data_IF_549334170817
#
_entry.id   IF_549334170817
#
_cell.length_a   1.000
_cell.length_b   1.000
_cell.length_c   1.000
_cell.angle_alpha   90.00
_cell.angle_beta   90.00
_cell.angle_gamma   90.00
#
_symmetry.space_group_name_H-M   'P 1'
#
loop_
_entity.id
_entity.type
_entity.pdbx_description
1 polymer ?
#
# COMPACT_ATOMS: atom_id res chain seq x y z
N UNK A 1 13.00 -21.84 -23.16
CA UNK A 1 11.56 -20.79 -22.19
C UNK A 1 12.52 -20.22 -21.23
N UNK A 2 13.22 -19.13 -21.54
CA UNK A 2 13.81 -18.10 -20.31
C UNK A 2 13.05 -17.85 -19.79
N UNK A 3 12.52 -18.37 -18.14
CA UNK A 3 11.94 -18.03 -17.23
C UNK A 3 12.58 -16.88 -17.00
N UNK A 4 12.45 -15.56 -17.24
CA UNK A 4 12.72 -13.94 -16.88
C UNK A 4 12.20 -13.62 -15.78
N UNK A 5 13.63 -13.91 -14.88
CA UNK A 5 13.40 -14.16 -13.36
C UNK A 5 12.81 -12.60 -12.90
N UNK A 6 11.46 -12.71 -12.94
CA UNK A 6 10.64 -11.37 -12.39
C UNK A 6 11.46 -11.13 -11.36
N UNK A 7 11.93 -9.20 -12.07
CA UNK A 7 12.94 -8.64 -10.59
C UNK A 7 12.30 -8.27 -9.61
N UNK A 8 12.89 -7.82 -8.54
CA UNK A 8 12.50 -7.45 -7.40
C UNK A 8 12.07 -5.73 -7.54
N UNK A 9 11.03 -5.50 -6.95
CA UNK A 9 11.16 -4.06 -7.23
C UNK A 9 11.94 -3.50 -6.40
N UNK A 10 12.93 -2.32 -6.61
CA UNK A 10 14.11 -1.32 -5.87
C UNK A 10 13.49 -0.08 -6.37
N UNK A 11 13.51 0.84 -5.14
CA UNK A 11 13.53 2.22 -5.50
C UNK A 11 14.40 2.96 -4.38
N UNK A 12 15.14 2.16 -3.69
CA UNK A 12 16.48 2.74 -1.94
C UNK A 12 16.03 1.11 -1.19
N UNK A 13 16.80 1.33 0.05
CA UNK A 13 17.40 0.37 0.61
C UNK A 13 16.86 0.79 2.48
N UNK A 14 16.41 1.94 2.25
CA UNK A 14 15.26 2.13 3.80
C UNK A 14 14.93 1.45 4.33
N UNK A 15 13.36 0.76 3.62
CA UNK A 15 12.37 -0.41 3.79
C UNK A 15 12.56 -1.70 2.99
N UNK A 16 12.35 -2.61 3.93
CA UNK A 16 11.82 -3.99 2.89
C UNK A 16 11.15 -4.60 3.17
N UNK A 17 9.89 -4.71 2.57
CA UNK A 17 8.89 -5.67 2.86
C UNK A 17 8.93 -7.41 1.92
N UNK A 18 8.86 -8.63 2.42
CA UNK A 18 8.78 -9.59 1.88
C UNK A 18 7.29 -10.13 1.80
N UNK A 19 7.15 -10.76 0.77
CA UNK A 19 6.24 -12.16 0.24
C UNK A 19 6.10 -13.26 -0.27
N UNK A 20 5.82 -14.10 0.73
CA UNK A 20 6.44 -15.19 -0.42
C UNK A 20 8.12 -15.30 -0.42
N UNK A 21 8.41 -15.46 -1.64
CA UNK A 21 9.92 -15.37 -2.20
C UNK A 21 9.76 -14.15 -2.81
N UNK A 22 9.18 -12.53 -2.74
CA UNK A 22 9.82 -11.90 -3.44
C UNK A 22 10.19 -10.97 -2.10
N UNK A 23 11.15 -9.84 -2.52
CA UNK A 23 11.79 -8.75 -1.47
C UNK A 23 12.04 -7.55 -2.19
N UNK A 24 11.09 -6.59 -1.98
CA UNK A 24 11.10 -5.60 -2.13
C UNK A 24 12.03 -4.19 -1.68
N UNK A 25 12.36 -3.72 -1.65
CA UNK A 25 13.57 -2.39 -1.35
C UNK A 25 12.73 -1.25 -1.81
N UNK A 26 13.00 -0.04 -0.92
CA UNK A 26 12.28 1.28 -1.05
C UNK A 26 12.84 2.12 -0.28
N UNK A 27 12.90 3.20 -0.98
CA UNK A 27 13.75 4.04 -0.38
C UNK A 27 12.49 5.39 0.68
N UNK A 28 12.44 5.87 1.91
CA UNK A 28 11.78 6.63 2.70
C UNK A 28 10.82 6.82 2.13
N UNK A 29 10.81 8.07 0.94
CA UNK A 29 9.99 8.98 0.26
C UNK A 29 8.57 7.74 -0.32
N UNK A 30 8.80 6.93 -1.29
CA UNK A 30 8.39 5.95 -2.01
C UNK A 30 7.15 4.85 -0.82
N UNK A 31 8.46 4.74 0.19
CA UNK A 31 7.60 4.06 0.86
C UNK A 31 6.50 4.69 2.08
N UNK A 32 6.86 5.89 1.99
CA UNK A 32 5.91 6.47 2.64
C UNK A 32 4.40 6.80 2.06
N UNK A 33 4.69 7.26 0.75
CA UNK A 33 3.61 7.87 -0.45
C UNK A 33 2.65 6.28 -0.43
N UNK A 34 3.57 5.15 -0.81
CA UNK A 34 2.68 4.01 -0.96
C UNK A 34 2.05 3.63 0.19
N UNK A 35 2.01 3.44 1.53
CA UNK A 35 1.43 3.54 2.67
C UNK A 35 0.37 4.40 2.85
N UNK A 36 0.41 6.00 2.41
CA UNK A 36 -0.45 6.80 2.45
C UNK A 36 -1.50 5.95 1.30
N UNK A 37 -1.65 5.73 0.41
CA UNK A 37 -2.17 5.55 -0.85
C UNK A 37 -2.73 4.21 0.09
N UNK A 38 -1.97 3.29 0.57
CA UNK A 38 -2.77 1.90 0.81
C UNK A 38 -4.22 2.69 2.12
N UNK A 39 -3.52 3.37 3.00
CA UNK A 39 -4.69 3.84 4.00
C UNK A 39 -5.84 4.64 3.51
N UNK A 40 -5.62 4.94 2.89
CA UNK A 40 -6.68 5.88 1.92
C UNK A 40 -7.81 4.86 1.12
N UNK A 41 -7.11 3.87 0.13
CA UNK A 41 -7.79 2.79 -0.20
C UNK A 41 -8.32 2.16 0.25
N UNK A 42 -8.00 1.80 1.75
CA UNK A 42 -8.83 1.13 2.81
C UNK A 42 -9.61 1.95 3.64
N UNK A 43 -9.84 3.13 3.02
CA UNK A 43 -10.83 4.29 3.72
C UNK A 43 -9.98 4.19 5.39
N UNK A 44 -9.28 4.13 6.07
CA UNK A 44 -8.59 4.27 7.23
C UNK A 44 -8.16 5.79 7.43
N UNK A 45 -7.88 6.68 6.44
CA UNK A 45 -8.10 8.13 6.46
C UNK A 45 -8.58 8.90 5.39
N UNK A 46 -8.68 9.51 5.32
CA UNK A 46 -9.84 10.43 4.73
C UNK A 46 -9.41 11.12 3.48
N UNK A 47 -7.80 11.45 3.89
CA UNK A 47 -7.26 12.42 2.85
C UNK A 47 -5.64 12.33 2.70
N UNK A 48 -4.96 13.19 2.19
CA UNK A 48 -3.15 13.46 2.68
C UNK A 48 -3.18 13.93 4.23
N UNK A 49 -2.09 13.21 4.56
CA UNK A 49 -1.24 13.19 6.15
C UNK A 49 -0.48 14.10 6.20
N UNK A 50 -0.29 15.27 7.32
CA UNK A 50 0.89 15.49 7.90
C UNK A 50 1.99 14.56 8.21
N UNK A 51 3.43 14.99 8.12
CA UNK A 51 4.33 14.86 8.17
C UNK A 51 4.27 13.70 9.38
N UNK A 52 3.92 13.93 10.28
CA UNK A 52 4.29 13.51 11.42
C UNK A 52 3.25 12.11 11.67
N UNK A 53 1.98 12.23 11.37
CA UNK A 53 0.77 11.47 10.82
C UNK A 53 1.26 10.37 10.21
N UNK A 54 1.41 10.79 9.29
CA UNK A 54 2.64 9.85 7.80
C UNK A 54 3.93 9.03 8.96
N UNK A 55 4.71 9.76 9.40
CA UNK A 55 5.14 8.62 9.96
C UNK A 55 4.80 7.86 11.53
N UNK A 56 4.09 8.01 11.97
CA UNK A 56 2.95 7.04 12.83
C UNK A 56 2.50 5.87 11.90
N UNK A 57 1.82 6.29 10.76
CA UNK A 57 1.58 5.36 9.95
C UNK A 57 2.70 4.03 8.93
N UNK A 58 3.74 5.09 9.01
CA UNK A 58 4.75 4.34 8.60
C UNK A 58 5.46 3.33 9.44
N UNK A 59 5.44 3.87 10.83
CA UNK A 59 5.93 3.40 11.71
C UNK A 59 5.15 1.85 12.26
N UNK A 60 3.74 1.99 12.11
CA UNK A 60 2.64 0.81 11.90
C UNK A 60 2.61 0.07 11.10
N UNK A 61 2.90 0.17 9.78
CA UNK A 61 3.10 -0.25 9.08
C UNK A 61 4.81 -1.32 8.78
N UNK A 62 5.85 -1.20 9.08
CA UNK A 62 6.97 -1.58 9.60
C UNK A 62 6.59 -2.42 11.55
N UNK A 63 6.87 -1.86 12.21
CA UNK A 63 6.80 -2.32 13.22
C UNK A 63 5.28 -3.32 13.62
N UNK A 64 4.11 -2.80 13.17
CA UNK A 64 3.00 -3.66 13.14
C UNK A 64 2.31 -3.07 14.54
N UNK A 65 3.17 -2.57 15.14
CA UNK A 65 2.10 -1.76 16.09
C UNK A 65 2.77 0.15 16.02
N UNK A 66 2.43 1.29 17.24
CA UNK A 66 2.68 2.26 17.51
C UNK A 66 2.94 2.80 18.87
N UNK A 67 4.13 2.22 19.44
CA UNK A 67 4.31 2.32 20.88
C UNK A 67 4.37 3.91 21.92
N UNK A 68 4.94 4.79 20.81
CA UNK A 68 5.19 6.18 21.11
C UNK A 68 4.19 7.19 20.24
N UNK A 69 3.07 7.35 20.14
CA UNK A 69 2.43 8.54 19.13
C UNK A 69 2.96 9.63 18.70
N UNK A 70 3.67 10.12 17.73
CA UNK A 70 3.84 11.18 17.72
C UNK A 70 3.03 12.41 16.53
N UNK A 71 1.76 11.27 16.39
CA UNK A 71 0.28 12.36 16.39
C UNK A 71 -0.61 11.88 16.45
N UNK A 72 -1.59 12.40 16.35
CA UNK A 72 -3.34 12.29 16.69
C UNK A 72 -3.55 10.96 16.21
N UNK A 73 -3.08 11.20 15.20
CA UNK A 73 -3.43 9.70 14.07
C UNK A 73 -2.47 8.31 14.68
N UNK A 74 -1.68 8.61 15.26
CA UNK A 74 -0.72 6.95 16.26
C UNK A 74 -1.87 6.83 17.39
N UNK A 75 -2.50 8.29 18.30
CA UNK A 75 -3.06 7.58 19.24
C UNK A 75 -4.59 7.55 18.85
N UNK A 76 -4.94 7.43 17.79
CA UNK A 76 -6.37 7.38 17.86
C UNK A 76 -6.05 5.23 17.06
N UNK A 77 -4.62 5.25 16.50
CA UNK A 77 -4.77 3.73 16.25
C UNK A 77 -4.76 3.12 17.47
N UNK A 78 -4.46 3.97 18.42
CA UNK A 78 -3.98 2.55 19.96
C UNK A 78 -5.37 3.08 20.60
N UNK A 79 -5.98 4.30 20.32
CA UNK A 79 -7.69 4.48 21.15
C UNK A 79 -8.46 3.12 20.38
N UNK A 80 -8.29 2.79 18.89
CA UNK A 80 -8.75 1.62 17.64
C UNK A 80 -8.53 0.79 17.83
N UNK A 81 -7.43 0.30 18.39
CA UNK A 81 -6.59 -1.20 18.59
C UNK A 81 -7.40 -2.17 18.05
N UNK A 82 -8.63 -2.59 19.23
CA UNK A 82 -9.29 -4.10 19.19
C UNK A 82 -9.83 -4.01 17.87
N UNK A 83 -10.49 -3.14 16.54
CA UNK A 83 -10.71 -2.62 15.44
C UNK A 83 -9.83 -3.21 14.58
N UNK A 84 -8.45 -2.60 14.92
CA UNK A 84 -7.61 -2.48 13.84
C UNK A 84 -6.54 -4.07 13.75
N UNK A 85 -6.90 -4.74 14.70
CA UNK A 85 -6.70 -6.16 14.70
C UNK A 85 -7.15 -6.79 14.65
N UNK A 86 -7.01 -8.25 13.62
CA UNK A 86 -7.58 -9.21 13.17
C UNK A 86 -6.60 -10.02 13.67
N UNK A 87 -7.48 -11.85 12.79
CA UNK A 87 -6.52 -12.65 12.11
C UNK A 87 -5.50 -12.33 11.23
N UNK A 88 -4.31 -12.51 11.04
CA UNK A 88 -3.19 -12.20 10.52
C UNK A 88 -3.38 -11.72 9.01
N UNK A 89 -4.53 -12.66 8.36
CA UNK A 89 -4.80 -12.13 6.98
C UNK A 89 -5.98 -11.08 7.12
N UNK A 90 -6.34 -10.56 7.76
CA UNK A 90 -7.55 -9.55 8.03
C UNK A 90 -7.38 -8.04 8.82
N UNK A 91 -6.20 -7.97 9.75
CA UNK A 91 -5.45 -6.84 9.63
C UNK A 91 -5.53 -5.52 9.27
N UNK A 92 -5.82 -4.50 9.74
CA UNK A 92 -5.60 -3.12 8.91
C UNK A 92 -3.75 -3.39 8.54
N UNK A 93 -2.70 -3.36 9.24
CA UNK A 93 -1.50 -4.17 8.97
C UNK A 93 -1.27 -5.08 8.21
N UNK A 94 -1.98 -5.91 7.95
CA UNK A 94 -1.99 -7.21 6.52
C UNK A 94 -2.00 -5.94 5.65
N UNK A 95 -3.59 -5.66 5.69
CA UNK A 95 -3.69 -4.66 4.15
C UNK A 95 -3.07 -3.22 3.66
N UNK A 96 -2.44 -3.39 4.88
CA UNK A 96 -1.08 -1.81 4.66
C UNK A 96 -0.16 -2.78 3.80
N UNK A 97 1.02 -3.28 4.27
CA UNK A 97 1.73 -4.30 3.73
C UNK A 97 1.51 -4.83 2.33
N UNK A 98 0.61 -5.52 2.10
CA UNK A 98 -0.25 -6.15 1.27
C UNK A 98 -0.23 -4.75 -0.16
N UNK A 99 -1.29 -3.55 0.05
CA UNK A 99 -1.26 -2.95 -0.83
C UNK A 99 -0.28 -2.36 -1.68
N UNK A 100 0.57 -1.81 -0.31
CA UNK A 100 2.35 -1.44 -0.66
C UNK A 100 3.03 -2.19 -1.70
N UNK A 101 2.95 -3.74 -1.02
CA UNK A 101 3.40 -4.60 -2.04
C UNK A 101 2.95 -5.05 -3.66
N UNK A 102 0.95 -4.92 -3.69
CA UNK A 102 1.01 -4.59 -4.82
C UNK A 102 1.26 -3.76 -5.72
N UNK A 103 1.19 -3.04 -5.44
CA UNK A 103 1.77 -1.61 -5.92
C UNK A 103 3.01 -1.91 -6.19
N UNK A 104 3.99 -2.00 -5.71
CA UNK A 104 4.75 -2.19 -6.15
C UNK A 104 5.53 -3.16 -7.19
N UNK A 105 4.99 -4.03 -6.98
CA UNK A 105 4.67 -5.38 -7.47
C UNK A 105 3.85 -4.87 -9.34
N UNK A 106 3.18 -4.24 -9.31
CA UNK A 106 2.48 -4.27 -10.24
C UNK A 106 3.40 -2.69 -11.45
N UNK A 107 3.84 -1.80 -10.38
CA UNK A 107 5.02 -0.43 -10.64
C UNK A 107 6.29 -1.46 -11.49
N UNK A 108 6.52 -3.07 -10.55
CA UNK A 108 7.50 -3.64 -11.70
C UNK A 108 7.55 -3.93 -12.80
N UNK A 109 5.86 -4.69 -12.95
CA UNK A 109 5.96 -5.40 -14.25
C UNK A 109 5.24 -4.48 -15.12
N UNK A 110 4.84 -2.59 -15.01
CA UNK A 110 5.17 -2.14 -15.51
C UNK A 110 6.25 -2.04 -15.98
N UNK A 111 7.40 -1.70 -15.40
CA UNK A 111 8.98 -1.25 -15.73
C UNK A 111 9.64 -2.64 -16.74
N UNK A 112 8.95 -3.67 -16.54
CA UNK A 112 9.07 -4.72 -16.94
C UNK A 112 8.36 -5.42 -18.59
N UNK A 113 7.37 -3.92 -18.85
CA UNK A 113 6.73 -4.30 -20.04
C UNK A 113 6.09 -5.04 -20.23
N UNK A 114 5.56 -5.64 -19.32
CA UNK A 114 4.65 -6.81 -18.97
C UNK A 114 2.89 -6.29 -18.54
N UNK A 115 3.01 -5.26 -18.22
CA UNK A 115 1.60 -3.99 -17.96
C UNK A 115 1.76 -2.75 -18.47
N UNK A 116 0.91 -2.11 -19.01
CA UNK A 116 1.04 -0.68 -18.96
C UNK A 116 -0.01 0.11 -18.36
N UNK A 117 0.10 1.87 -18.10
CA UNK A 117 -1.16 2.17 -17.95
C UNK A 117 -1.52 3.07 -18.38
N UNK A 118 -3.12 2.64 -18.36
CA UNK A 118 -4.16 3.82 -19.24
C UNK A 118 -5.14 4.67 -18.41
N UNK A 119 -5.10 5.50 -18.88
CA UNK A 119 -6.32 6.30 -18.76
C UNK A 119 -7.55 6.46 -19.07
N UNK A 120 -8.46 6.01 -17.86
CA UNK A 120 -9.91 6.06 -19.09
C UNK A 120 -10.53 7.77 -18.66
N UNK A 121 -11.10 7.78 -19.64
CA UNK A 121 -11.41 9.86 -19.46
C UNK A 121 -12.93 9.28 -18.86
N UNK A 122 -13.61 8.04 -18.89
CA UNK A 122 -15.10 8.17 -18.62
C UNK A 122 -15.00 7.97 -17.09
N UNK A 123 -14.37 7.42 -16.44
CA UNK A 123 -14.19 7.28 -14.52
C UNK A 123 -12.61 8.38 -14.29
N UNK A 124 -12.41 8.60 -14.90
CA UNK A 124 -11.32 9.34 -14.68
C UNK A 124 -10.23 9.02 -13.81
N UNK A 125 -10.16 7.96 -14.34
CA UNK A 125 -9.03 6.97 -13.34
C UNK A 125 -8.10 6.32 -13.96
N UNK A 126 -6.77 5.85 -13.66
CA UNK A 126 -5.94 5.61 -14.05
C UNK A 126 -6.35 3.38 -14.35
N UNK A 127 -5.74 2.70 -14.89
CA UNK A 127 -5.83 1.37 -15.36
C UNK A 127 -4.49 1.06 -15.63
N UNK A 128 -4.15 0.01 -14.76
CA UNK A 128 -2.61 -1.51 -15.24
C UNK A 128 -3.86 -2.11 -16.02
N UNK A 129 -3.12 -1.82 -17.54
CA UNK A 129 -3.79 -2.73 -18.58
C UNK A 129 -2.50 -3.92 -19.48
N UNK A 130 -3.25 -5.10 -19.51
CA UNK A 130 -2.58 -6.02 -20.39
C UNK A 130 -1.98 -5.77 -22.05
N UNK A 131 -0.84 -5.24 -22.36
CA UNK A 131 -0.42 -4.72 -24.00
C UNK A 131 -0.70 -6.15 -24.12
N UNK A 132 -0.06 -7.99 -24.17
CA UNK A 132 -0.62 -8.90 -24.73
C UNK A 132 -1.89 -9.25 -24.86
N UNK A 133 -2.88 -8.43 -23.90
CA UNK A 133 -4.56 -8.68 -24.22
C UNK A 133 -4.91 -7.58 -24.97
N UNK A 134 -4.50 -7.65 -25.73
CA UNK A 134 -5.47 -5.91 -26.54
C UNK A 134 -5.89 -4.90 -25.35
N UNK A 135 -5.19 -4.38 -24.29
CA UNK A 135 -5.38 -3.89 -23.47
C UNK A 135 -5.97 -3.88 -22.63
N UNK A 136 -6.72 -4.73 -22.29
CA UNK A 136 -7.55 -5.49 -21.25
C UNK A 136 -7.15 -5.43 -19.65
N UNK A 137 -7.53 -4.19 -18.80
CA UNK A 137 -7.18 -3.78 -17.36
C UNK A 137 -7.45 -4.99 -16.69
N UNK A 138 -6.51 -4.91 -15.97
CA UNK A 138 -6.09 -6.07 -15.08
C UNK A 138 -7.04 -5.84 -13.68
N UNK A 139 -7.80 -7.16 -13.57
CA UNK A 139 -8.60 -7.53 -12.41
C UNK A 139 -7.73 -6.96 -10.83
N UNK A 140 -8.35 -6.14 -10.06
CA UNK A 140 -7.35 -6.66 -8.60
C UNK A 140 -8.58 -7.02 -7.88
N UNK A 141 -7.83 -8.03 -6.51
CA UNK A 141 -8.95 -8.64 -6.09
C UNK A 141 -9.23 -7.81 -4.71
N UNK A 142 -10.72 -7.38 -4.58
CA UNK A 142 -11.11 -6.04 -3.39
C UNK A 142 -10.16 -6.45 -2.45
N UNK A 143 -10.53 -4.82 -1.88
CA UNK A 143 -9.67 -5.01 -0.62
C UNK A 143 -10.85 -3.98 0.43
N UNK A 144 -10.64 -4.84 1.72
CA UNK A 144 -11.69 -4.70 2.72
C UNK A 144 -11.62 -3.00 3.31
N UNK A 145 -12.59 -2.04 4.01
CA UNK A 145 -12.65 -1.14 4.17
C UNK A 145 -12.81 -1.09 6.19
N UNK A 146 -12.10 0.11 6.47
CA UNK A 146 -11.44 0.68 7.92
C UNK A 146 -12.38 1.43 8.13
N UNK A 147 -13.77 2.31 7.33
CA UNK A 147 -13.85 3.47 7.54
C UNK A 147 -14.93 3.79 8.84
N UNK A 148 -15.71 2.61 9.15
CA UNK A 148 -15.64 2.66 10.12
C UNK A 148 -15.22 3.37 11.72
N UNK A 149 -14.08 3.21 11.56
CA UNK A 149 -12.83 3.59 12.38
C UNK A 149 -11.93 4.44 11.79
N UNK A 150 -11.93 5.15 10.91
CA UNK A 150 -11.84 5.65 9.84
C UNK A 150 -11.16 6.85 10.73
N UNK A 151 -9.34 7.14 11.28
CA UNK A 151 -8.92 8.67 11.47
C UNK A 151 -9.64 9.68 10.89
N UNK A 152 -9.89 10.62 11.34
CA UNK A 152 -10.57 12.22 11.35
C UNK A 152 -9.87 13.40 11.86
N UNK A 153 -9.03 13.98 11.19
CA UNK A 153 -8.50 14.70 12.02
C UNK A 153 -10.15 16.34 12.57
N UNK A 154 -9.75 16.18 14.00
CA UNK A 154 -10.91 16.77 14.49
C UNK A 154 -10.54 18.81 14.29
#
# INVERSE_FOLDING_TARGET
MDMTRRGNYDSGEDFVLEYGELRFTFNERDFAERCEQAALKLGFVGGRLEDHELEDLVNLAVNGEIQDPASALGEHVNDCWPELVGPSDRSLVHWLRRLVFRSAWLDQRVKEGELDVRFDADAQTFAYVQPERDGEPVELAPEPSWGRVAYSRR
#
